data_IF_820678465808
#
_entry.id   IF_820678465808
#
_cell.length_a   1.000
_cell.length_b   1.000
_cell.length_c   1.000
_cell.angle_alpha   90.00
_cell.angle_beta   90.00
_cell.angle_gamma   90.00
#
_symmetry.space_group_name_H-M   'P 1'
#
loop_
_entity.id
_entity.type
_entity.pdbx_description
1 polymer ?
#
# COMPACT_ATOMS: atom_id res chain seq x y z
N UNK A 1 -25.98 -21.73 -13.63
CA UNK A 1 -26.66 -21.63 -12.58
C UNK A 1 -25.60 -20.48 -12.22
N UNK A 2 -25.98 -19.31 -11.82
CA UNK A 2 -24.99 -18.34 -10.92
C UNK A 2 -24.42 -18.29 -9.58
N UNK A 3 -23.29 -18.42 -9.59
CA UNK A 3 -22.12 -18.58 -8.15
C UNK A 3 -21.96 -17.55 -7.85
N UNK A 4 -21.88 -17.03 -6.72
CA UNK A 4 -21.21 -15.51 -6.35
C UNK A 4 -20.22 -15.93 -5.11
N UNK A 5 -19.09 -15.93 -5.02
CA UNK A 5 -17.62 -16.42 -3.65
C UNK A 5 -17.12 -14.58 -4.33
N UNK A 6 -17.37 -13.55 -3.67
CA UNK A 6 -16.58 -12.21 -3.51
C UNK A 6 -15.75 -11.78 -1.81
N UNK A 7 -15.15 -11.46 -1.57
CA UNK A 7 -14.66 -11.10 -0.75
C UNK A 7 -14.07 -10.05 -0.45
N UNK A 8 -14.09 -8.85 0.38
CA UNK A 8 -14.23 -7.30 0.30
C UNK A 8 -13.05 -7.27 1.52
N UNK A 9 -12.45 -6.86 1.85
CA UNK A 9 -11.68 -6.54 3.13
C UNK A 9 -10.63 -5.07 3.09
N UNK A 10 -10.63 -4.65 4.11
CA UNK A 10 -9.94 -3.61 3.99
C UNK A 10 -9.52 -3.28 5.88
N UNK A 11 -7.89 -3.04 5.89
CA UNK A 11 -7.15 -3.51 7.05
C UNK A 11 -5.92 -3.30 6.86
N UNK A 12 -4.86 -3.62 7.63
CA UNK A 12 -3.55 -3.33 7.86
C UNK A 12 -2.76 -4.57 7.79
N UNK A 13 -1.97 -5.11 7.47
CA UNK A 13 -1.20 -6.02 7.67
C UNK A 13 -0.23 -5.97 9.15
N UNK A 14 -0.51 -7.50 9.04
CA UNK A 14 -0.06 -8.03 10.82
C UNK A 14 1.16 -8.70 10.90
N UNK A 15 2.22 -8.82 9.74
CA UNK A 15 3.38 -9.69 9.25
C UNK A 15 3.54 -8.93 8.03
N UNK A 16 5.00 -9.09 7.95
CA UNK A 16 5.43 -9.29 6.45
C UNK A 16 5.18 -9.95 5.40
N UNK A 17 5.04 -9.86 4.46
CA UNK A 17 4.09 -10.42 3.39
C UNK A 17 5.82 -11.94 3.11
N UNK A 18 5.21 -12.95 3.05
CA UNK A 18 5.91 -14.19 2.70
C UNK A 18 5.75 -14.93 1.41
N UNK A 19 6.84 -13.92 0.69
CA UNK A 19 7.28 -14.36 -1.08
C UNK A 19 7.71 -15.67 -0.80
N UNK A 20 7.05 -16.57 -1.81
CA UNK A 20 7.76 -17.40 -2.28
C UNK A 20 7.30 -18.26 -3.47
N UNK A 21 7.98 -18.65 -4.66
CA UNK A 21 7.82 -19.30 -5.66
C UNK A 21 7.49 -21.07 -5.24
N UNK A 22 6.44 -21.00 -6.39
CA UNK A 22 6.18 -22.86 -6.61
C UNK A 22 7.38 -22.99 -7.70
N UNK A 23 7.22 -24.89 -7.57
CA UNK A 23 8.17 -25.27 -8.46
C UNK A 23 8.43 -25.14 -10.04
N UNK A 24 6.68 -24.46 -10.29
CA UNK A 24 6.88 -23.81 -11.72
C UNK A 24 6.66 -22.37 -12.19
N UNK A 25 7.46 -22.03 -11.08
CA UNK A 25 8.16 -21.15 -11.04
C UNK A 25 6.56 -19.58 -10.80
N UNK A 26 5.60 -19.69 -10.29
CA UNK A 26 4.53 -18.85 -10.14
C UNK A 26 5.25 -18.57 -8.50
N UNK A 27 5.27 -16.91 -8.15
CA UNK A 27 5.14 -16.49 -7.39
C UNK A 27 4.02 -16.66 -6.42
N UNK A 28 3.79 -16.59 -5.09
CA UNK A 28 2.93 -16.88 -4.38
C UNK A 28 3.43 -16.06 -3.06
N UNK A 29 2.58 -14.76 -2.58
CA UNK A 29 2.40 -13.79 -1.34
C UNK A 29 1.63 -14.37 -0.60
N UNK A 30 2.24 -14.90 0.87
CA UNK A 30 1.25 -15.36 1.97
C UNK A 30 1.43 -14.16 3.02
N UNK A 31 0.17 -13.36 3.65
CA UNK A 31 0.11 -12.40 4.98
C UNK A 31 -1.15 -12.65 5.49
N UNK A 32 -1.25 -12.05 6.08
CA UNK A 32 -2.49 -11.80 7.76
C UNK A 32 -2.76 -10.19 7.31
N UNK A 33 -3.99 -9.75 7.22
CA UNK A 33 -4.36 -8.91 7.79
C UNK A 33 -5.61 -8.45 8.84
N UNK A 34 -5.79 -7.50 9.73
CA UNK A 34 -6.12 -7.61 11.03
C UNK A 34 -7.64 -6.25 10.19
N UNK A 35 -8.66 -6.79 10.44
CA UNK A 35 -9.64 -6.00 10.11
C UNK A 35 -10.61 -5.58 11.45
N UNK A 36 -10.66 -4.19 11.83
CA UNK A 36 -11.19 -3.49 12.89
C UNK A 36 -12.50 -2.93 12.48
N UNK A 37 -13.31 -3.52 13.73
CA UNK A 37 -14.87 -3.32 13.99
C UNK A 37 -15.18 -2.81 15.27
N UNK A 38 -15.92 -1.39 15.16
CA UNK A 38 -16.15 -0.97 16.17
C UNK A 38 -17.66 -0.99 16.17
N UNK A 39 -18.01 -0.89 17.42
CA UNK A 39 -19.77 -0.73 17.37
C UNK A 39 -20.07 -0.69 18.96
N UNK A 40 -21.34 0.42 19.10
CA UNK A 40 -21.99 0.39 20.20
C UNK A 40 -22.77 -0.42 20.84
N UNK A 41 -22.44 -1.40 21.79
CA UNK A 41 -23.24 -2.50 22.70
C UNK A 41 -24.71 -1.85 23.20
N UNK A 42 -25.90 -2.52 23.26
CA UNK A 42 -27.06 -2.18 24.37
C UNK A 42 -26.90 -1.61 25.36
N UNK A 43 -25.80 -1.83 26.10
CA UNK A 43 -24.88 -1.31 27.31
C UNK A 43 -24.87 0.47 27.53
N UNK A 44 -24.60 0.69 26.14
CA UNK A 44 -23.87 1.82 26.05
C UNK A 44 -21.96 1.85 26.11
N UNK A 45 -21.65 0.73 25.80
CA UNK A 45 -20.15 0.75 26.09
C UNK A 45 -19.88 0.53 24.27
N UNK A 46 -18.82 1.22 24.13
CA UNK A 46 -17.87 0.84 22.84
C UNK A 46 -17.25 -0.30 22.73
N UNK A 47 -17.82 -1.10 22.36
CA UNK A 47 -16.74 -2.39 21.67
C UNK A 47 -15.68 -2.82 20.59
N UNK A 48 -14.94 -2.91 20.60
CA UNK A 48 -13.59 -3.32 19.56
C UNK A 48 -13.45 -4.68 19.42
N UNK A 49 -13.41 -5.12 17.83
CA UNK A 49 -13.46 -6.21 17.20
C UNK A 49 -12.15 -6.28 16.63
N UNK A 50 -11.63 -7.58 16.66
CA UNK A 50 -10.25 -7.42 15.63
C UNK A 50 -10.69 -8.76 14.67
N UNK A 51 -11.10 -8.71 13.48
CA UNK A 51 -10.92 -10.19 12.64
C UNK A 51 -9.72 -10.24 11.85
N UNK A 52 -8.53 -11.48 12.25
CA UNK A 52 -7.64 -11.78 11.36
C UNK A 52 -7.90 -12.65 10.40
N UNK A 53 -7.73 -12.06 9.27
CA UNK A 53 -7.48 -12.91 8.04
C UNK A 53 -6.18 -13.50 7.73
N UNK A 54 -6.17 -14.72 6.90
CA UNK A 54 -5.12 -15.15 6.34
C UNK A 54 -5.56 -14.70 4.22
N UNK A 55 -4.67 -14.24 4.05
CA UNK A 55 -4.25 -13.49 2.71
C UNK A 55 -3.40 -14.59 1.83
N UNK A 56 -3.73 -15.14 0.83
CA UNK A 56 -2.99 -15.71 0.10
C UNK A 56 -2.91 -15.07 -1.90
N UNK A 57 -2.02 -14.33 -2.13
CA UNK A 57 -2.09 -13.88 -3.67
C UNK A 57 -0.85 -13.93 -4.71
N UNK A 58 -1.42 -14.37 -5.90
CA UNK A 58 -0.42 -14.94 -6.66
C UNK A 58 0.15 -14.44 -8.14
N UNK A 59 0.98 -15.03 -8.89
CA UNK A 59 1.58 -14.61 -10.16
C UNK A 59 2.01 -12.81 -10.01
N UNK A 60 2.21 -11.80 -10.75
CA UNK A 60 3.02 -10.89 -10.51
C UNK A 60 2.67 -9.72 -9.73
N UNK A 61 1.25 -9.68 -9.01
CA UNK A 61 0.45 -9.56 -7.77
C UNK A 61 1.52 -9.67 -6.27
N UNK A 62 1.79 -11.28 -6.46
CA UNK A 62 2.53 -11.40 -4.89
C UNK A 62 3.96 -10.49 -5.13
N UNK A 63 4.30 -10.45 -6.55
CA UNK A 63 6.20 -10.02 -6.07
C UNK A 63 5.43 -8.70 -5.76
N UNK A 64 4.65 -7.25 -6.51
CA UNK A 64 4.55 -6.02 -6.07
C UNK A 64 3.75 -6.13 -4.43
N UNK A 65 3.28 -7.57 -3.84
CA UNK A 65 2.62 -7.18 -2.31
C UNK A 65 4.03 -7.36 -1.48
N UNK A 66 5.25 -8.44 -1.99
CA UNK A 66 6.16 -8.65 -1.08
C UNK A 66 7.23 -7.52 -0.99
N UNK A 67 6.99 -6.80 -2.65
CA UNK A 67 8.28 -5.95 -2.65
C UNK A 67 7.24 -4.08 -1.57
N UNK A 68 6.46 -3.71 -2.11
CA UNK A 68 5.89 -2.77 -1.55
C UNK A 68 5.23 -2.44 0.21
N UNK A 69 4.71 -3.82 0.31
CA UNK A 69 4.06 -4.23 1.51
C UNK A 69 4.70 -4.24 2.28
N UNK A 70 4.63 -3.82 3.39
CA UNK A 70 5.44 -4.71 5.56
C UNK A 70 4.38 -4.31 6.05
N UNK A 71 4.54 -4.79 7.09
CA UNK A 71 4.00 -5.25 8.65
C UNK A 71 3.43 -3.80 8.80
N UNK A 72 1.74 -3.45 8.96
CA UNK A 72 1.15 -2.41 9.24
C UNK A 72 0.58 -1.72 8.06
N UNK A 73 1.38 -1.64 6.76
CA UNK A 73 0.72 -1.33 5.69
C UNK A 73 -0.87 -1.32 5.26
N UNK A 74 -1.34 -0.39 5.43
CA UNK A 74 -3.13 -0.45 5.12
C UNK A 74 -2.90 -0.84 3.69
N UNK A 75 -3.84 -1.61 3.27
CA UNK A 75 -4.77 -2.17 1.96
C UNK A 75 -6.40 -2.73 1.86
N UNK A 76 -6.27 -2.11 0.76
CA UNK A 76 -7.50 -3.33 0.72
C UNK A 76 -7.47 -4.11 -0.65
N UNK A 77 -8.12 -5.44 -0.13
CA UNK A 77 -8.32 -7.13 -0.59
C UNK A 77 -9.56 -7.15 -1.11
N UNK A 78 -9.72 -6.94 -2.82
CA UNK A 78 -10.55 -7.97 -3.26
C UNK A 78 -10.08 -9.30 -3.83
N UNK A 79 -10.90 -10.55 -3.50
CA UNK A 79 -11.15 -11.79 -3.61
C UNK A 79 -12.20 -12.94 -3.24
N UNK A 80 -11.27 -14.06 -2.99
CA UNK A 80 -12.41 -14.72 -2.87
C UNK A 80 -12.57 -15.99 -1.99
N UNK A 81 -13.34 -16.12 -0.80
CA UNK A 81 -12.90 -17.24 0.07
C UNK A 81 -12.15 -18.52 -0.60
N UNK A 82 -11.72 -19.46 0.43
CA UNK A 82 -11.00 -20.62 -0.42
C UNK A 82 -10.89 -21.53 1.25
N UNK A 83 -11.90 -22.90 0.90
CA UNK A 83 -11.75 -23.57 2.28
C UNK A 83 -10.95 -25.09 1.87
N UNK A 84 -10.03 -25.15 2.54
CA UNK A 84 -9.20 -26.60 2.40
C UNK A 84 -9.29 -27.28 3.21
N UNK A 85 -9.05 -28.65 3.28
CA UNK A 85 -9.31 -29.59 4.49
C UNK A 85 -8.59 -31.01 3.92
N UNK A 86 -7.42 -31.05 4.65
CA UNK A 86 -6.14 -32.30 4.55
C UNK A 86 -6.18 -32.58 6.21
N UNK A 87 -5.68 -34.07 5.96
CA UNK A 87 -5.56 -35.09 7.28
C UNK A 87 -4.17 -34.73 7.45
N UNK A 88 -3.61 -34.90 8.92
CA UNK A 88 -2.53 -34.75 9.26
C UNK A 88 -2.06 -36.25 9.00
N UNK A 89 -0.31 -36.74 9.11
CA UNK A 89 0.10 -37.90 8.94
C UNK A 89 -0.58 -38.66 10.56
N UNK A 90 -0.76 -38.67 11.27
CA UNK A 90 -1.50 -38.74 12.54
C UNK A 90 -3.07 -38.98 12.37
N UNK A 91 -3.66 -38.73 11.47
CA UNK A 91 -4.74 -39.07 10.89
C UNK A 91 -5.92 -37.99 11.67
N UNK A 92 -5.71 -36.43 11.84
CA UNK A 92 -6.58 -35.78 12.26
C UNK A 92 -6.66 -34.88 11.03
N UNK A 93 -7.80 -34.43 11.07
CA UNK A 93 -8.94 -33.89 10.30
C UNK A 93 -8.73 -32.38 10.71
N UNK A 94 -7.72 -31.41 9.63
CA UNK A 94 -7.50 -29.57 9.32
C UNK A 94 -8.51 -28.89 8.55
N UNK A 95 -8.50 -28.10 8.92
CA UNK A 95 -9.54 -26.84 7.82
C UNK A 95 -8.69 -25.52 8.07
N UNK A 96 -8.88 -24.93 6.99
CA UNK A 96 -8.47 -24.15 6.68
C UNK A 96 -9.47 -22.74 6.16
N UNK A 97 -10.06 -21.47 6.37
CA UNK A 97 -10.50 -20.48 5.38
C UNK A 97 -9.21 -20.00 5.30
N UNK A 98 -9.14 -19.45 4.03
CA UNK A 98 -8.25 -18.37 3.74
C UNK A 98 -8.84 -17.51 2.61
N UNK A 99 -8.50 -15.94 2.11
CA UNK A 99 -9.16 -15.36 1.20
C UNK A 99 -7.63 -15.57 0.23
N UNK A 100 -8.37 -15.93 -1.20
CA UNK A 100 -7.50 -15.55 -2.53
C UNK A 100 -7.78 -14.66 -2.84
N UNK A 101 -6.74 -13.67 -2.77
CA UNK A 101 -6.56 -12.13 -3.56
C UNK A 101 -6.69 -12.32 -5.05
N UNK A 102 -7.98 -11.44 -5.34
CA UNK A 102 -7.94 -11.45 -7.08
C UNK A 102 -7.57 -9.84 -7.48
N UNK A 103 -7.32 -8.89 -6.50
CA UNK A 103 -7.13 -7.60 -6.99
C UNK A 103 -6.75 -6.73 -5.30
N UNK A 104 -5.43 -5.68 -5.68
CA UNK A 104 -5.53 -5.27 -3.99
C UNK A 104 -5.34 -3.39 -4.45
N UNK A 105 -5.48 -2.76 -3.76
CA UNK A 105 -5.33 -1.33 -4.03
C UNK A 105 -4.51 -0.92 -2.69
N UNK A 106 -3.38 0.10 -2.77
CA UNK A 106 -2.82 0.83 -1.90
C UNK A 106 -3.58 1.49 -1.32
N UNK A 107 -3.67 1.84 0.43
CA UNK A 107 -4.60 2.47 0.96
C UNK A 107 -3.59 3.66 1.39
N UNK A 108 -3.43 5.00 1.57
CA UNK A 108 -2.90 5.96 1.92
C UNK A 108 -1.83 6.33 0.90
N UNK A 109 -2.07 6.91 0.11
CA UNK A 109 -0.97 7.42 -1.56
C UNK A 109 -0.73 9.00 -0.81
N UNK A 110 0.68 8.99 -0.13
CA UNK A 110 0.95 10.27 0.37
C UNK A 110 2.45 10.19 1.07
N UNK A 111 3.05 9.40 0.83
CA UNK A 111 4.55 9.86 0.83
C UNK A 111 4.81 9.97 -0.62
N UNK A 112 4.83 11.70 -0.47
CA UNK A 112 5.67 12.27 -1.30
C UNK A 112 7.39 12.28 -0.69
N UNK A 113 7.93 11.60 -1.45
CA UNK A 113 9.34 11.79 -1.22
C UNK A 113 9.77 13.11 -1.44
N UNK A 114 9.13 13.66 -0.19
CA UNK A 114 10.31 14.92 -0.32
C UNK A 114 11.34 14.76 0.46
N UNK A 115 12.28 14.60 -0.48
CA UNK A 115 13.79 14.12 -0.18
C UNK A 115 14.66 15.00 -1.08
N UNK A 116 14.75 16.08 -0.88
CA UNK A 116 16.24 16.29 -0.63
C UNK A 116 17.07 17.39 -1.45
N UNK A 117 16.48 17.93 -2.48
CA UNK A 117 17.30 19.33 -2.97
C UNK A 117 17.42 20.66 -2.27
N UNK A 118 17.11 20.53 -1.30
CA UNK A 118 17.42 22.07 -0.50
C UNK A 118 18.18 22.03 0.18
N UNK A 119 19.45 22.17 -0.93
CA UNK A 119 21.00 22.76 0.08
C UNK A 119 21.20 23.97 -0.94
N UNK A 120 21.23 24.95 0.00
CA UNK A 120 22.14 26.07 0.32
C UNK A 120 22.33 26.70 -1.01
N UNK A 121 21.67 27.95 -1.11
CA UNK A 121 22.43 29.10 -1.57
C UNK A 121 22.07 30.13 -0.45
N UNK A 122 23.39 30.54 0.11
CA UNK A 122 23.67 31.30 1.05
C UNK A 122 23.56 32.59 0.60
N UNK A 123 22.38 33.72 0.60
CA UNK A 123 22.78 35.26 0.10
C UNK A 123 22.92 36.04 0.47
N UNK A 124 24.65 35.60 1.26
CA UNK A 124 25.60 36.65 1.56
C UNK A 124 26.48 37.76 0.17
N UNK A 125 25.64 36.88 -0.72
CA UNK A 125 26.99 37.68 -1.60
C UNK A 125 26.99 37.95 -3.41
N UNK A 126 25.19 38.70 -2.92
CA UNK A 126 25.00 39.21 -4.51
C UNK A 126 25.33 40.78 -4.63
N UNK A 127 25.68 41.51 -3.74
CA UNK A 127 25.76 42.78 -3.88
C UNK A 127 27.12 43.71 -4.36
N UNK A 128 28.03 42.91 -4.98
CA UNK A 128 29.33 42.94 -5.45
C UNK A 128 29.45 43.49 -7.20
N UNK A 129 28.34 43.13 -8.12
CA UNK A 129 28.53 42.83 -9.30
C UNK A 129 27.05 43.78 -10.30
N UNK A 130 27.00 44.91 -9.46
CA UNK A 130 25.68 45.79 -10.10
C UNK A 130 26.55 47.17 -10.72
N UNK A 131 27.96 46.88 -10.54
CA UNK A 131 28.80 48.41 -11.08
C UNK A 131 29.44 47.73 -12.57
N UNK A 132 28.71 48.52 -13.91
CA UNK A 132 29.14 48.23 -15.18
C UNK A 132 28.67 47.50 -15.98
N UNK A 133 27.59 47.93 -16.34
CA UNK A 133 26.73 48.20 -18.08
C UNK A 133 25.58 49.00 -17.90
N UNK A 134 26.00 50.48 -18.82
CA UNK A 134 25.21 51.38 -18.82
C UNK A 134 25.32 51.00 -20.31
N UNK A 135 23.99 51.07 -21.12
CA UNK A 135 23.87 51.36 -22.65
C UNK A 135 22.85 53.11 -22.25
N UNK A 136 24.08 54.06 -23.20
CA UNK A 136 23.57 55.25 -23.56
C UNK A 136 22.67 54.70 -25.16
N UNK A 137 21.13 55.10 -24.82
CA UNK A 137 20.37 54.74 -26.37
C UNK A 137 19.55 56.20 -26.29
N UNK A 138 19.90 57.38 -26.56
CA UNK A 138 19.48 58.31 -27.16
C UNK A 138 17.55 58.23 -27.45
N UNK A 139 16.97 59.40 -27.16
CA UNK A 139 15.75 58.67 -27.05
C UNK A 139 15.42 59.48 -29.21
N UNK A 140 14.49 58.82 -29.36
CA UNK A 140 13.61 59.81 -30.28
C UNK A 140 12.28 58.60 -31.04
N UNK A 141 11.32 59.37 -30.78
CA UNK A 141 9.68 59.32 -31.69
C UNK A 141 9.10 57.93 -31.13
N UNK A 142 8.14 58.11 -30.91
CA UNK A 142 6.66 57.24 -30.77
C UNK A 142 5.83 57.67 -32.14
N UNK A 143 5.95 57.71 -32.74
CA UNK A 143 3.90 57.77 -33.49
C UNK A 143 3.24 57.05 -33.02
N UNK A 144 1.87 57.32 -33.05
CA UNK A 144 0.68 56.56 -32.48
C UNK A 144 0.20 55.92 -33.37
#
# INVERSE_FOLDING_TARGET
>A
MASLNKVFLMGNLTRDPELRYTPGGLAVASFGIAVNRTWTAKTGEQKDEVCYVDINIFGRRAEVIGEYFSKGSPIFIEGRLQFSQWETKEGQKRNTLRVIAENFQFIGGGKRMDNDLGQSLDSSNLDAMSENIAPDINGEDIPF
#
